data_IF_339027167166
#
_entry.id   IF_339027167166
#
_cell.length_a   1.000
_cell.length_b   1.000
_cell.length_c   1.000
_cell.angle_alpha   90.00
_cell.angle_beta   90.00
_cell.angle_gamma   90.00
#
_symmetry.space_group_name_H-M   'P 1'
#
loop_
_entity.id
_entity.type
_entity.pdbx_description
1 polymer ?
#
# COMPACT_ATOMS: atom_id res chain seq x y z
N UNK A 1 -35.50 17.87 -41.83
CA UNK A 1 -37.08 18.74 -41.37
C UNK A 1 -37.62 17.59 -39.98
N UNK A 2 -36.90 17.06 -39.33
CA UNK A 2 -37.52 17.85 -37.47
C UNK A 2 -39.71 17.55 -37.73
N UNK A 3 -39.78 16.69 -36.61
CA UNK A 3 -39.51 16.33 -34.80
C UNK A 3 -41.08 15.83 -34.90
N UNK A 4 -40.63 14.54 -33.74
CA UNK A 4 -41.74 14.53 -32.71
C UNK A 4 -42.97 13.48 -33.40
N UNK A 5 -43.49 12.93 -32.15
CA UNK A 5 -42.98 12.57 -30.59
C UNK A 5 -44.25 11.43 -30.59
N UNK A 6 -43.32 10.54 -29.46
CA UNK A 6 -44.22 9.61 -28.49
C UNK A 6 -45.62 8.72 -28.58
N UNK A 7 -45.89 7.46 -28.84
CA UNK A 7 -47.07 6.56 -28.44
C UNK A 7 -46.96 6.39 -26.70
N UNK A 8 -48.48 6.81 -26.48
CA UNK A 8 -49.02 6.51 -25.33
C UNK A 8 -50.79 5.72 -25.06
N UNK A 9 -50.74 4.42 -24.87
CA UNK A 9 -51.73 4.05 -24.16
C UNK A 9 -53.26 3.78 -25.15
N UNK A 10 -53.77 2.04 -24.50
CA UNK A 10 -53.57 1.41 -23.45
C UNK A 10 -54.64 -0.25 -23.92
N UNK A 11 -54.78 -1.01 -22.93
CA UNK A 11 -55.31 -2.02 -22.37
C UNK A 11 -57.04 -2.77 -22.89
N UNK A 12 -56.78 -3.72 -23.04
CA UNK A 12 -57.81 -4.94 -22.14
C UNK A 12 -57.88 -5.89 -23.07
N UNK A 13 -58.91 -6.96 -22.53
CA UNK A 13 -59.76 -7.62 -22.48
C UNK A 13 -60.42 -9.28 -23.31
N UNK A 14 -59.33 -10.08 -22.62
CA UNK A 14 -59.64 -11.39 -22.81
C UNK A 14 -61.01 -12.33 -23.06
N UNK A 15 -60.37 -13.40 -23.57
CA UNK A 15 -60.81 -15.10 -23.75
C UNK A 15 -61.52 -15.84 -25.01
N UNK A 16 -60.39 -16.81 -25.26
CA UNK A 16 -60.80 -18.30 -24.83
C UNK A 16 -61.66 -19.11 -26.16
N UNK A 17 -60.77 -19.63 -27.37
CA UNK A 17 -61.13 -20.94 -27.56
C UNK A 17 -60.16 -22.14 -27.76
N UNK A 18 -60.30 -23.23 -27.20
CA UNK A 18 -59.64 -24.76 -27.47
C UNK A 18 -59.80 -24.77 -28.81
N UNK A 19 -58.34 -25.65 -29.09
CA UNK A 19 -58.52 -26.67 -29.81
C UNK A 19 -57.48 -27.99 -29.66
N UNK A 20 -57.59 -29.10 -29.45
CA UNK A 20 -57.00 -30.45 -29.07
C UNK A 20 -56.31 -31.39 -29.67
N UNK A 21 -55.17 -31.43 -29.73
CA UNK A 21 -54.13 -32.18 -31.04
C UNK A 21 -53.88 -33.10 -29.68
N UNK A 22 -53.81 -34.30 -30.01
CA UNK A 22 -52.94 -35.43 -29.05
C UNK A 22 -51.78 -36.23 -30.01
N UNK A 23 -50.64 -36.24 -29.66
CA UNK A 23 -49.78 -37.54 -29.74
C UNK A 23 -48.26 -37.87 -29.40
N UNK A 24 -48.51 -38.25 -28.63
CA UNK A 24 -47.27 -39.31 -28.42
C UNK A 24 -45.77 -38.85 -28.63
N UNK A 25 -44.81 -38.69 -27.49
CA UNK A 25 -43.63 -38.69 -27.52
C UNK A 25 -43.12 -38.47 -25.55
N UNK A 26 -42.43 -39.38 -25.05
CA UNK A 26 -41.95 -40.10 -24.20
C UNK A 26 -41.90 -39.06 -22.64
N UNK A 27 -42.23 -39.88 -21.90
CA UNK A 27 -42.01 -39.38 -20.64
C UNK A 27 -40.56 -39.57 -20.32
N UNK A 28 -39.66 -38.35 -20.60
CA UNK A 28 -38.56 -37.84 -20.15
C UNK A 28 -38.72 -38.27 -18.23
N UNK A 29 -38.24 -38.90 -17.81
CA UNK A 29 -37.96 -39.46 -16.61
C UNK A 29 -36.57 -38.84 -16.46
N UNK A 30 -37.11 -37.30 -16.34
CA UNK A 30 -36.06 -36.53 -15.40
C UNK A 30 -35.28 -37.11 -14.30
N UNK A 31 -34.31 -37.88 -15.00
CA UNK A 31 -33.26 -38.68 -13.71
C UNK A 31 -32.96 -37.40 -12.69
N UNK A 32 -33.45 -37.25 -11.86
CA UNK A 32 -33.03 -36.39 -10.85
C UNK A 32 -31.60 -37.40 -10.50
N UNK A 33 -30.61 -36.54 -10.53
CA UNK A 33 -29.55 -37.24 -10.71
C UNK A 33 -29.18 -36.45 -8.81
N UNK A 34 -29.72 -37.77 -8.30
CA UNK A 34 -29.10 -36.99 -6.56
C UNK A 34 -28.31 -36.17 -6.41
N UNK A 35 -28.61 -35.39 -6.11
CA UNK A 35 -27.48 -33.89 -5.65
C UNK A 35 -26.80 -34.48 -4.40
N UNK A 36 -25.60 -34.76 -4.61
CA UNK A 36 -24.64 -35.16 -3.47
C UNK A 36 -24.99 -34.45 -2.17
N UNK A 37 -24.88 -34.83 -1.17
CA UNK A 37 -24.94 -34.28 0.31
C UNK A 37 -24.15 -33.96 0.02
N UNK A 38 -24.22 -32.45 0.67
CA UNK A 38 -23.28 -30.99 0.98
C UNK A 38 -22.27 -31.77 2.15
N UNK A 39 -21.24 -31.60 2.05
CA UNK A 39 -20.38 -32.01 2.51
C UNK A 39 -19.50 -30.32 2.75
N UNK A 40 -18.97 -31.20 4.86
CA UNK A 40 -17.76 -30.06 4.63
C UNK A 40 -16.06 -29.99 4.39
N UNK A 41 -15.64 -29.19 4.22
CA UNK A 41 -14.16 -28.87 3.85
C UNK A 41 -13.54 -28.27 5.02
N UNK A 42 -12.27 -28.57 5.09
CA UNK A 42 -11.48 -28.06 6.45
C UNK A 42 -10.24 -27.34 5.60
N UNK A 43 -9.90 -26.02 6.24
CA UNK A 43 -8.56 -25.40 5.31
C UNK A 43 -7.82 -24.56 6.75
N UNK A 44 -6.62 -24.54 6.86
CA UNK A 44 -5.79 -24.72 7.81
C UNK A 44 -4.49 -23.78 7.40
N UNK A 45 -3.91 -22.84 7.67
CA UNK A 45 -2.19 -22.52 7.54
C UNK A 45 -1.12 -23.84 7.53
N UNK A 46 -0.21 -23.66 6.28
CA UNK A 46 0.94 -24.20 6.38
C UNK A 46 1.47 -23.82 8.01
N UNK A 47 2.45 -24.83 8.72
CA UNK A 47 2.54 -25.64 8.46
C UNK A 47 1.43 -27.24 8.73
N UNK A 48 -0.02 -26.84 9.19
CA UNK A 48 -0.91 -27.15 10.15
C UNK A 48 -1.75 -28.75 9.43
N UNK A 49 -0.84 -29.47 10.32
CA UNK A 49 -1.39 -31.15 10.38
C UNK A 49 -3.34 -30.75 10.38
N UNK A 50 -3.80 -31.62 10.16
CA UNK A 50 -5.29 -32.23 10.23
C UNK A 50 -6.56 -31.14 9.26
N UNK A 51 -6.38 -30.25 8.53
CA UNK A 51 -7.32 -29.86 7.56
C UNK A 51 -7.18 -30.47 6.46
N UNK A 52 -8.74 -30.85 5.47
CA UNK A 52 -8.29 -31.18 4.21
C UNK A 52 -7.21 -30.05 3.12
N UNK A 53 -7.25 -29.21 3.23
CA UNK A 53 -6.24 -28.65 2.53
C UNK A 53 -6.10 -27.41 2.99
N UNK A 54 -4.83 -26.80 2.62
CA UNK A 54 -3.72 -25.71 3.08
C UNK A 54 -3.76 -24.61 2.39
N UNK A 55 -4.98 -24.23 1.15
CA UNK A 55 -5.48 -23.22 0.75
C UNK A 55 -6.84 -23.09 0.27
N UNK A 56 -7.36 -21.82 0.31
CA UNK A 56 -8.95 -21.90 0.10
C UNK A 56 -9.14 -22.42 -0.94
N UNK A 57 -8.62 -21.73 -2.51
CA UNK A 57 -8.55 -22.09 -3.60
C UNK A 57 -8.63 -23.75 -3.81
N UNK A 58 -7.86 -24.31 -3.27
CA UNK A 58 -7.45 -25.82 -3.52
C UNK A 58 -9.05 -26.62 -3.01
N UNK A 59 -10.06 -25.85 -1.73
CA UNK A 59 -10.96 -26.67 -1.23
C UNK A 59 -12.08 -26.35 -2.72
N UNK A 60 -11.93 -24.70 -2.97
CA UNK A 60 -13.12 -24.52 -3.75
C UNK A 60 -13.13 -25.48 -5.29
N UNK A 61 -11.93 -25.56 -5.55
CA UNK A 61 -11.52 -26.32 -6.58
C UNK A 61 -12.64 -28.05 -6.25
N UNK A 62 -12.46 -28.61 -5.17
CA UNK A 62 -12.69 -29.93 -4.59
C UNK A 62 -14.59 -29.75 -4.47
N UNK A 63 -14.84 -28.73 -3.72
CA UNK A 63 -16.12 -28.08 -3.67
C UNK A 63 -17.23 -28.80 -4.60
N UNK A 64 -18.20 -29.45 -4.09
CA UNK A 64 -19.07 -29.88 -5.02
C UNK A 64 -20.39 -28.36 -4.86
N UNK A 65 -21.48 -28.35 -5.27
CA UNK A 65 -22.49 -27.19 -5.16
C UNK A 65 -23.40 -27.66 -3.63
N UNK A 66 -23.19 -26.90 -2.91
CA UNK A 66 -24.18 -26.88 -1.73
C UNK A 66 -23.29 -27.36 -0.58
N UNK A 67 -21.36 -27.23 -0.69
CA UNK A 67 -20.66 -27.44 0.28
C UNK A 67 -20.66 -26.47 0.98
N UNK A 68 -19.91 -26.87 2.53
CA UNK A 68 -19.75 -25.56 3.14
C UNK A 68 -18.21 -25.77 3.20
N UNK A 69 -17.36 -24.59 3.73
CA UNK A 69 -15.31 -24.48 3.46
C UNK A 69 -15.53 -23.72 4.76
N UNK A 70 -15.24 -24.66 5.62
CA UNK A 70 -14.22 -23.85 7.18
C UNK A 70 -12.66 -23.34 7.11
N UNK A 71 -12.94 -22.69 7.30
CA UNK A 71 -11.68 -22.33 7.09
C UNK A 71 -11.04 -21.52 8.40
N UNK A 72 -10.03 -21.80 8.59
CA UNK A 72 -9.41 -21.72 10.35
C UNK A 72 -8.25 -20.36 10.34
N UNK A 73 -8.27 -20.18 11.76
CA UNK A 73 -7.62 -18.25 11.61
C UNK A 73 -6.32 -18.19 10.67
N UNK A 74 -6.31 -17.37 10.61
CA UNK A 74 -4.63 -17.08 9.57
C UNK A 74 -5.23 -16.53 8.22
N UNK A 75 -4.22 -15.96 8.00
CA UNK A 75 -3.83 -15.01 6.54
C UNK A 75 -3.85 -16.33 5.16
N UNK A 76 -4.60 -16.45 4.41
CA UNK A 76 -4.26 -17.19 3.05
C UNK A 76 -4.34 -16.19 1.90
N UNK A 77 -3.16 -15.80 1.14
CA UNK A 77 -2.76 -14.95 -0.06
C UNK A 77 -3.04 -15.80 -1.04
N UNK A 78 -4.01 -15.70 -1.46
CA UNK A 78 -4.65 -16.31 -2.35
C UNK A 78 -6.12 -15.40 -3.40
N UNK A 79 -6.54 -15.36 -4.76
CA UNK A 79 -7.42 -14.66 -4.99
C UNK A 79 -8.44 -16.13 -5.36
N UNK A 80 -9.97 -15.76 -5.05
CA UNK A 80 -10.76 -16.86 -5.09
C UNK A 80 -11.68 -16.60 -6.09
N UNK A 81 -11.83 -18.33 -7.02
CA UNK A 81 -12.70 -17.77 -7.93
C UNK A 81 -13.41 -19.19 -7.67
N UNK A 82 -14.83 -18.42 -7.62
CA UNK A 82 -16.13 -19.22 -6.70
C UNK A 82 -17.34 -19.21 -7.96
N UNK A 83 -17.13 -20.68 -8.63
CA UNK A 83 -17.71 -20.96 -9.68
C UNK A 83 -19.18 -21.81 -9.72
N UNK A 84 -19.40 -22.28 -8.45
CA UNK A 84 -20.37 -22.89 -7.60
C UNK A 84 -21.09 -22.17 -6.24
N UNK A 85 -22.74 -22.52 -6.17
CA UNK A 85 -22.92 -22.22 -5.19
C UNK A 85 -22.60 -23.18 -4.13
N UNK A 86 -21.77 -22.42 -3.30
CA UNK A 86 -20.83 -23.30 -2.06
C UNK A 86 -20.79 -22.05 -0.88
N UNK A 87 -20.37 -22.74 0.67
CA UNK A 87 -20.53 -21.77 1.60
C UNK A 87 -18.94 -21.55 2.25
N UNK A 88 -18.77 -20.15 2.07
CA UNK A 88 -17.34 -19.77 2.59
C UNK A 88 -17.85 -19.07 4.06
N UNK A 89 -16.66 -20.04 5.04
CA UNK A 89 -16.96 -19.84 6.60
C UNK A 89 -15.58 -19.27 7.30
N UNK A 90 -14.96 -18.15 7.37
CA UNK A 90 -14.02 -17.74 8.63
C UNK A 90 -14.46 -18.51 9.86
N UNK A 91 -13.46 -17.62 11.00
CA UNK A 91 -13.93 -17.34 12.08
C UNK A 91 -13.74 -18.51 12.99
N UNK A 92 -12.79 -20.14 12.74
CA UNK A 92 -12.41 -21.25 13.02
C UNK A 92 -11.25 -21.27 13.95
N UNK A 93 -11.52 -21.73 14.99
CA UNK A 93 -9.65 -22.23 15.84
C UNK A 93 -8.90 -22.79 15.16
N UNK A 94 -9.62 -23.95 13.73
CA UNK A 94 -8.64 -24.81 12.84
C UNK A 94 -8.43 -26.20 14.26
N UNK A 95 -7.87 -27.73 13.79
CA UNK A 95 -7.64 -28.40 14.49
C UNK A 95 -7.40 -28.32 15.82
N UNK A 96 -7.50 -29.29 16.85
CA UNK A 96 -8.62 -30.41 16.56
C UNK A 96 -10.15 -29.53 16.76
N UNK A 97 -10.03 -28.70 17.24
CA UNK A 97 -11.50 -28.49 17.91
C UNK A 97 -12.53 -27.28 17.38
N UNK A 98 -12.01 -26.97 16.12
CA UNK A 98 -12.72 -26.31 15.38
C UNK A 98 -13.85 -25.71 15.63
N UNK A 99 -13.67 -24.61 16.70
CA UNK A 99 -14.50 -24.08 17.46
C UNK A 99 -15.13 -22.26 16.77
N UNK A 100 -16.13 -22.39 16.80
CA UNK A 100 -16.00 -20.96 15.86
C UNK A 100 -16.76 -19.83 16.81
N UNK A 101 -15.82 -18.68 16.41
CA UNK A 101 -15.60 -17.59 17.42
C UNK A 101 -15.53 -16.17 16.46
N UNK A 102 -16.32 -15.44 15.76
CA UNK A 102 -16.04 -13.86 14.44
C UNK A 102 -14.75 -13.30 15.48
N UNK A 103 -14.55 -13.36 16.92
CA UNK A 103 -14.17 -11.96 17.53
C UNK A 103 -12.88 -12.59 17.89
N UNK A 104 -12.97 -14.32 18.17
CA UNK A 104 -11.31 -14.62 18.49
C UNK A 104 -10.42 -15.56 17.37
N UNK A 105 -11.49 -15.72 16.54
CA UNK A 105 -10.50 -16.77 15.01
C UNK A 105 -10.29 -15.90 13.95
N UNK A 106 -9.89 -14.79 13.24
CA UNK A 106 -9.85 -14.35 12.45
C UNK A 106 -9.52 -14.72 11.20
N UNK A 107 -10.20 -14.86 10.15
CA UNK A 107 -9.66 -15.70 8.70
C UNK A 107 -9.81 -14.58 7.99
N UNK A 108 -8.60 -14.17 7.18
CA UNK A 108 -8.20 -13.09 6.49
C UNK A 108 -8.05 -13.62 5.09
N UNK A 109 -8.62 -13.64 3.84
CA UNK A 109 -8.27 -13.78 2.51
C UNK A 109 -7.63 -12.26 1.86
N UNK A 110 -6.91 -12.81 1.14
CA UNK A 110 -5.88 -11.77 0.67
C UNK A 110 -5.39 -11.83 -0.59
N UNK A 111 -6.27 -11.57 -1.80
CA UNK A 111 -6.51 -11.30 -2.87
C UNK A 111 -5.56 -11.02 -3.97
N UNK A 112 -4.84 -10.04 -2.90
CA UNK A 112 -3.32 -9.33 -3.83
C UNK A 112 -2.45 -10.07 -4.29
N UNK A 113 -1.99 -11.27 -4.06
CA UNK A 113 -1.33 -11.77 -4.77
C UNK A 113 0.66 -11.55 -3.95
N UNK A 114 0.19 -10.63 -3.31
CA UNK A 114 1.63 -10.05 -2.69
C UNK A 114 1.10 -10.09 -0.73
N UNK A 115 1.34 -10.44 0.23
CA UNK A 115 1.37 -10.22 1.30
C UNK A 115 0.44 -9.03 2.55
N UNK A 116 0.67 -7.92 1.36
CA UNK A 116 -0.01 -6.50 1.40
C UNK A 116 -1.47 -6.59 1.44
N UNK A 117 -1.74 -7.36 3.11
CA UNK A 117 -3.28 -7.27 3.15
C UNK A 117 -3.72 -5.74 3.12
N UNK A 118 -5.03 -5.56 2.79
CA UNK A 118 -5.79 -4.59 3.42
C UNK A 118 -6.44 -4.39 4.53
N UNK A 119 -5.85 -3.16 5.43
CA UNK A 119 -4.93 -2.86 6.70
C UNK A 119 -3.75 -2.89 6.61
N UNK A 120 -3.18 -3.30 5.84
CA UNK A 120 -1.71 -3.63 5.97
C UNK A 120 -1.16 -1.57 5.85
N UNK A 121 0.12 -1.36 6.40
CA UNK A 121 0.19 -0.33 6.44
C UNK A 121 0.77 0.41 4.91
N UNK A 122 1.31 -0.78 4.37
CA UNK A 122 1.82 -0.36 2.58
C UNK A 122 0.62 -1.12 2.00
N UNK A 123 -0.84 -1.22 2.43
CA UNK A 123 -1.41 -1.93 1.46
C UNK A 123 -2.13 -0.99 0.45
N UNK A 124 -1.74 0.36 0.08
CA UNK A 124 -2.13 0.79 -1.36
C UNK A 124 -1.28 1.15 -2.11
N UNK A 125 0.10 1.88 -1.76
CA UNK A 125 0.83 2.25 -2.41
C UNK A 125 2.18 1.83 -1.72
N UNK A 126 3.20 1.61 -3.03
CA UNK A 126 5.17 1.72 -2.14
C UNK A 126 5.26 2.34 -3.26
N UNK A 127 6.82 3.33 -2.56
CA UNK A 127 6.86 4.68 -3.63
C UNK A 127 8.36 4.91 -2.65
N UNK A 128 9.25 5.49 -3.79
CA UNK A 128 10.20 6.56 -2.89
C UNK A 128 11.22 5.56 -2.24
N UNK A 129 11.63 4.90 -3.50
CA UNK A 129 12.92 3.60 -2.62
C UNK A 129 13.95 4.74 -2.31
N UNK A 130 14.67 4.40 -1.44
CA UNK A 130 15.80 5.02 -1.32
C UNK A 130 16.80 3.72 -0.78
N UNK A 131 17.64 3.08 -1.53
CA UNK A 131 18.39 1.61 -1.90
C UNK A 131 20.08 2.19 -1.15
N UNK A 132 21.39 1.86 -0.27
CA UNK A 132 21.81 1.62 0.02
C UNK A 132 23.17 0.18 0.12
N UNK A 133 24.25 0.20 -0.46
CA UNK A 133 24.82 -0.94 0.14
C UNK A 133 25.47 -1.14 1.76
N UNK A 134 25.18 -1.83 2.22
CA UNK A 134 25.67 -2.13 3.63
C UNK A 134 26.03 -3.56 3.72
N UNK A 135 27.02 -3.55 4.79
CA UNK A 135 27.80 -5.39 4.84
C UNK A 135 27.40 -6.20 4.06
N UNK A 136 27.45 -6.07 2.84
CA UNK A 136 27.16 -7.35 1.91
C UNK A 136 26.29 -7.63 1.23
N UNK A 137 25.08 -6.59 2.03
CA UNK A 137 23.93 -6.38 1.27
C UNK A 137 23.36 -5.62 0.50
N UNK A 138 22.24 -5.26 -0.20
CA UNK A 138 21.41 -4.20 -0.23
C UNK A 138 20.55 -3.80 0.91
N UNK A 139 19.83 -2.84 0.95
CA UNK A 139 19.18 -2.11 2.28
C UNK A 139 18.22 -0.70 1.27
N UNK A 140 16.87 -1.37 1.56
CA UNK A 140 15.87 -0.12 0.86
C UNK A 140 14.75 0.13 2.02
N UNK A 141 15.11 1.31 2.32
CA UNK A 141 13.92 2.28 2.62
C UNK A 141 12.89 2.86 1.60
N UNK A 142 11.78 2.61 1.98
CA UNK A 142 10.83 3.13 1.03
C UNK A 142 9.59 3.55 1.67
N UNK A 143 8.61 4.27 1.25
CA UNK A 143 7.36 4.34 2.26
C UNK A 143 6.13 3.88 1.17
N UNK A 144 5.19 3.14 2.49
CA UNK A 144 3.98 2.86 2.20
C UNK A 144 3.23 3.40 2.64
N UNK A 145 1.99 3.63 1.64
CA UNK A 145 0.72 3.80 1.84
C UNK A 145 -0.39 2.81 2.59
N UNK A 146 -1.28 3.14 3.53
CA UNK A 146 -2.02 2.06 4.27
C UNK A 146 -3.54 2.59 3.05
N UNK A 147 -4.01 1.79 2.90
CA UNK A 147 -5.50 1.44 2.22
C UNK A 147 -6.43 2.26 2.66
N UNK A 148 -6.46 1.82 4.45
CA UNK A 148 -7.35 2.01 5.28
C UNK A 148 -7.26 2.99 6.41
N UNK A 149 -5.88 3.59 6.52
CA UNK A 149 -5.62 4.35 7.41
C UNK A 149 -6.61 5.64 7.58
N UNK A 150 -6.42 6.18 8.57
CA UNK A 150 -7.08 7.89 8.79
C UNK A 150 -6.18 8.55 8.35
N UNK A 151 -6.17 9.64 7.79
CA UNK A 151 -5.10 10.87 7.59
C UNK A 151 -4.50 10.19 6.46
N UNK A 152 -3.39 10.58 5.81
CA UNK A 152 -2.57 10.20 4.52
C UNK A 152 -2.35 8.82 4.46
N UNK A 153 -2.17 8.17 5.62
CA UNK A 153 -1.26 7.08 5.85
C UNK A 153 -0.24 6.37 5.33
N UNK A 154 0.36 7.54 5.14
CA UNK A 154 1.94 6.77 5.14
C UNK A 154 2.94 6.63 6.48
N UNK A 155 3.44 5.65 6.38
CA UNK A 155 4.77 5.36 6.72
C UNK A 155 6.38 4.81 6.10
N UNK A 156 7.26 4.72 6.48
CA UNK A 156 8.29 4.39 5.82
C UNK A 156 8.60 2.86 6.65
N UNK A 157 8.69 1.77 5.42
CA UNK A 157 9.50 0.79 5.57
C UNK A 157 11.16 0.52 5.24
N UNK A 158 11.11 -1.01 6.09
CA UNK A 158 12.86 -1.43 5.46
C UNK A 158 12.56 -2.74 3.98
N UNK A 159 13.21 -2.82 3.52
CA UNK A 159 13.49 -4.28 2.56
C UNK A 159 14.86 -4.49 2.60
N UNK A 160 15.32 -5.62 2.95
CA UNK A 160 16.62 -6.29 2.37
C UNK A 160 17.13 -7.11 0.99
N UNK A 161 18.03 -7.18 0.94
CA UNK A 161 18.32 -8.14 -0.87
C UNK A 161 19.74 -8.64 -0.92
N UNK A 162 19.85 -9.65 -1.00
CA UNK A 162 21.72 -9.96 -1.34
C UNK A 162 21.89 -9.38 -2.52
N UNK A 163 21.14 -9.29 -3.81
CA UNK A 163 21.51 -9.19 -4.95
C UNK A 163 20.99 -7.97 -5.81
N UNK A 164 19.99 -6.76 -4.77
CA UNK A 164 19.10 -5.77 -5.46
C UNK A 164 18.28 -6.30 -6.28
N UNK A 165 17.68 -7.27 -6.85
CA UNK A 165 16.76 -7.91 -7.30
C UNK A 165 15.68 -8.24 -6.42
N UNK A 166 16.06 -9.24 -5.74
CA UNK A 166 15.04 -10.04 -4.98
C UNK A 166 14.99 -9.40 -3.75
N UNK A 167 13.60 -8.90 -3.12
CA UNK A 167 13.66 -8.19 -1.88
C UNK A 167 12.55 -9.24 -1.39
N UNK A 168 13.37 -8.54 0.41
CA UNK A 168 12.52 -9.23 1.62
C UNK A 168 12.16 -8.04 2.30
N UNK A 169 10.75 -7.58 2.58
CA UNK A 169 10.56 -6.95 3.72
C UNK A 169 10.88 -7.40 5.11
N UNK A 170 11.34 -6.16 5.59
CA UNK A 170 11.47 -6.82 7.38
C UNK A 170 10.30 -6.95 8.31
N UNK A 171 10.18 -7.80 9.15
CA UNK A 171 9.32 -8.19 9.66
C UNK A 171 9.19 -6.84 10.93
N UNK A 172 10.14 -6.25 11.17
CA UNK A 172 9.30 -5.01 12.40
C UNK A 172 8.72 -3.78 11.17
N UNK A 173 8.49 -3.45 9.92
CA UNK A 173 7.86 -2.70 9.21
C UNK A 173 6.63 -2.19 10.00
N UNK A 174 6.19 -1.18 9.79
CA UNK A 174 6.83 -0.04 9.66
C UNK A 174 8.05 0.57 10.74
N UNK A 175 9.25 1.24 9.89
CA UNK A 175 10.39 1.14 10.81
C UNK A 175 9.87 3.04 11.16
N UNK A 176 8.92 3.64 10.49
CA UNK A 176 9.21 5.10 11.09
C UNK A 176 7.56 5.79 10.74
N UNK A 177 7.11 6.18 11.41
CA UNK A 177 5.62 6.43 11.20
C UNK A 177 5.84 7.77 11.24
N UNK A 178 4.51 8.45 11.07
CA UNK A 178 4.32 10.25 11.48
C UNK A 178 4.70 10.22 13.16
N UNK A 179 5.02 12.01 12.95
CA UNK A 179 4.60 12.10 14.46
C UNK A 179 3.39 12.49 14.98
N UNK A 180 3.53 12.49 16.67
CA UNK A 180 2.18 12.63 17.34
C UNK A 180 1.62 13.95 17.20
N UNK A 181 0.40 14.15 17.76
CA UNK A 181 0.07 15.14 16.95
C UNK A 181 0.59 16.77 17.89
N UNK A 182 0.53 17.68 16.88
CA UNK A 182 1.32 18.83 17.07
C UNK A 182 2.70 18.90 16.86
N UNK A 183 3.32 17.45 16.69
CA UNK A 183 4.78 17.54 16.34
C UNK A 183 4.30 17.91 14.81
N UNK A 184 5.74 18.71 13.77
CA UNK A 184 5.57 19.27 12.66
C UNK A 184 5.88 18.65 11.31
N UNK A 185 5.67 17.51 11.74
CA UNK A 185 5.71 15.94 10.72
C UNK A 185 5.15 15.05 11.15
N UNK A 186 4.00 15.49 12.01
CA UNK A 186 2.87 14.87 12.25
C UNK A 186 1.30 14.08 11.12
N UNK A 187 1.82 14.55 9.97
CA UNK A 187 0.78 14.08 8.89
C UNK A 187 1.99 13.18 8.14
N UNK A 188 2.93 12.91 8.05
CA UNK A 188 3.70 12.60 7.25
C UNK A 188 5.58 12.55 7.70
N UNK A 189 6.11 11.24 7.25
CA UNK A 189 7.32 11.19 7.22
C UNK A 189 7.70 10.53 6.28
N UNK A 190 8.21 10.54 5.49
CA UNK A 190 8.98 9.65 4.37
C UNK A 190 9.56 10.47 3.17
N UNK A 191 9.93 10.19 1.81
CA UNK A 191 11.17 10.65 1.06
C UNK A 191 12.19 10.74 1.62
N UNK A 192 13.29 9.74 1.57
CA UNK A 192 14.17 9.79 2.47
C UNK A 192 15.71 9.59 2.25
N UNK A 193 16.59 10.29 2.04
CA UNK A 193 17.89 10.33 2.09
C UNK A 193 18.88 9.10 3.17
N UNK A 194 19.40 7.90 3.00
CA UNK A 194 20.20 7.46 4.30
C UNK A 194 21.42 7.34 4.20
N UNK A 195 22.50 7.65 4.81
CA UNK A 195 23.99 7.30 4.28
C UNK A 195 23.89 6.58 5.32
N UNK A 196 25.11 5.43 5.67
CA UNK A 196 25.79 4.61 6.56
C UNK A 196 27.40 5.03 7.17
N UNK A 197 27.45 5.73 8.19
CA UNK A 197 29.12 6.34 8.37
C UNK A 197 28.86 5.58 9.84
N UNK A 198 30.36 4.97 9.83
CA UNK A 198 30.99 4.42 11.36
C UNK A 198 29.73 3.73 12.70
N UNK A 199 28.97 3.07 11.76
CA UNK A 199 28.10 2.32 12.06
C UNK A 199 26.76 2.98 12.53
N UNK A 200 27.01 4.13 12.46
CA UNK A 200 25.36 5.07 12.74
C UNK A 200 24.69 5.16 11.07
N UNK A 201 23.82 4.77 10.83
CA UNK A 201 22.69 5.77 10.08
C UNK A 201 22.38 6.69 10.21
N UNK A 202 22.20 7.77 9.05
CA UNK A 202 22.19 9.11 9.30
C UNK A 202 20.73 9.11 7.73
N UNK A 203 19.83 9.36 8.45
CA UNK A 203 18.62 9.64 7.90
C UNK A 203 17.85 11.03 7.79
N UNK A 204 17.95 11.91 6.61
CA UNK A 204 17.29 13.31 5.70
C UNK A 204 15.75 12.97 5.76
N UNK A 205 14.61 13.44 6.26
CA UNK A 205 13.35 12.76 5.97
C UNK A 205 12.29 13.99 5.29
N UNK A 206 11.65 13.57 4.13
CA UNK A 206 10.29 15.07 4.38
C UNK A 206 9.84 14.63 5.50
N UNK A 207 9.50 15.68 6.24
CA UNK A 207 8.20 16.33 6.99
C UNK A 207 7.28 17.23 7.09
N UNK A 208 5.86 16.88 7.44
CA UNK A 208 4.66 17.89 7.40
C UNK A 208 3.80 17.45 8.61
N UNK A 209 2.95 18.64 8.96
CA UNK A 209 1.37 18.11 9.96
C UNK A 209 0.52 18.78 9.18
N UNK A 210 0.76 18.60 7.62
CA UNK A 210 -0.57 19.84 6.62
C UNK A 210 0.01 21.00 6.51
N UNK A 211 1.42 21.63 6.89
CA UNK A 211 1.46 22.65 6.56
C UNK A 211 2.97 22.32 5.55
N UNK A 212 3.66 23.37 5.46
CA UNK A 212 4.72 23.30 4.12
C UNK A 212 5.31 21.94 4.68
N UNK A 213 6.13 21.77 3.56
CA UNK A 213 6.83 20.30 3.73
C UNK A 213 8.47 20.52 4.10
N UNK A 214 9.16 20.14 4.63
CA UNK A 214 10.54 20.66 5.36
C UNK A 214 11.05 19.18 5.29
N UNK A 215 12.60 19.71 5.90
CA UNK A 215 13.31 18.02 5.84
C UNK A 215 13.81 17.88 7.59
N UNK A 216 13.44 16.71 7.90
CA UNK A 216 13.81 16.72 9.35
C UNK A 216 15.58 15.13 9.37
N UNK A 217 15.61 15.12 10.57
CA UNK A 217 17.21 14.16 10.56
C UNK A 217 16.59 13.73 11.85
N UNK A 218 17.11 12.25 11.65
CA UNK A 218 16.96 10.92 12.41
C UNK A 218 17.98 9.63 12.58
N UNK A 219 18.65 9.50 13.41
CA UNK A 219 19.65 8.52 13.36
C UNK A 219 19.66 6.74 13.92
N UNK A 220 20.02 5.71 13.39
CA UNK A 220 20.03 4.62 14.29
C UNK A 220 20.90 4.07 13.76
N UNK A 221 21.25 2.64 14.78
CA UNK A 221 22.31 1.94 14.51
C UNK A 221 22.00 0.64 14.08
N UNK A 222 20.85 0.16 13.84
CA UNK A 222 20.48 -0.86 13.40
C UNK A 222 19.23 -0.77 11.81
N UNK A 223 19.18 0.67 11.63
CA UNK A 223 18.35 1.17 10.10
C UNK A 223 16.86 1.00 10.49
N UNK A 224 16.24 0.39 11.82
CA UNK A 224 14.71 0.17 12.22
C UNK A 224 14.64 0.79 13.23
N UNK A 225 15.13 1.18 14.38
CA UNK A 225 14.92 1.76 15.15
C UNK A 225 15.15 3.34 15.21
N UNK A 226 14.46 4.36 14.80
CA UNK A 226 15.11 5.92 14.56
C UNK A 226 14.95 6.49 15.76
N UNK A 227 16.23 7.35 16.05
CA UNK A 227 16.13 8.28 17.23
C UNK A 227 16.29 9.72 16.45
N UNK A 228 14.42 10.44 16.31
CA UNK A 228 14.08 11.49 15.84
C UNK A 228 14.92 12.53 16.42
N UNK A 229 15.63 13.52 15.66
CA UNK A 229 16.51 14.71 15.93
C UNK A 229 15.42 15.71 16.80
N UNK A 230 15.33 16.14 17.96
CA UNK A 230 14.83 17.04 18.81
C UNK A 230 14.58 18.24 18.69
N UNK A 231 15.59 18.90 17.80
CA UNK A 231 15.64 20.13 16.83
C UNK A 231 15.73 20.16 15.55
N UNK A 232 14.78 19.10 15.23
CA UNK A 232 13.69 18.79 13.60
C UNK A 232 12.98 20.34 13.71
N UNK A 233 12.69 21.13 12.07
CA UNK A 233 13.23 20.74 11.12
C UNK A 233 14.94 20.81 10.76
N UNK A 234 16.18 20.17 10.10
CA UNK A 234 16.52 20.88 9.78
C UNK A 234 17.57 21.46 8.44
N UNK A 235 16.34 21.33 7.67
CA UNK A 235 16.36 22.21 6.55
C UNK A 235 14.72 22.55 6.60
N UNK A 236 14.13 24.14 6.96
CA UNK A 236 13.04 24.23 6.90
C UNK A 236 12.90 25.30 5.39
N UNK A 237 11.61 25.71 5.31
CA UNK A 237 11.25 26.04 4.33
C UNK A 237 11.83 27.71 3.91
N UNK A 238 11.76 28.21 2.96
CA UNK A 238 12.39 29.93 3.07
C UNK A 238 11.86 30.68 3.36
N UNK A 239 11.84 31.98 3.53
CA UNK A 239 11.24 33.05 4.26
C UNK A 239 9.90 33.30 3.08
N UNK A 240 9.05 34.02 3.69
CA UNK A 240 8.10 34.79 2.67
C UNK A 240 8.51 35.47 1.76
N UNK A 241 7.91 34.68 0.56
CA UNK A 241 8.35 35.39 -0.79
C UNK A 241 9.94 34.59 -1.84
N UNK A 242 9.98 33.70 -1.01
CA UNK A 242 10.98 32.68 -1.84
C UNK A 242 10.54 31.68 -2.31
N UNK A 243 11.20 30.61 -3.57
CA UNK A 243 11.05 30.07 -4.49
C UNK A 243 10.82 28.58 -3.24
N UNK A 244 11.36 28.45 -2.52
CA UNK A 244 10.91 27.11 -1.66
C UNK A 244 10.13 27.57 -0.36
N UNK A 245 9.10 28.92 -0.55
CA UNK A 245 8.32 28.85 0.74
C UNK A 245 7.40 27.99 1.21
N UNK A 246 7.08 27.27 -0.04
CA UNK A 246 6.21 26.15 0.50
C UNK A 246 6.63 24.84 0.34
N UNK A 247 7.72 24.18 0.44
CA UNK A 247 8.31 23.19 -0.12
C UNK A 247 10.20 23.09 0.18
N UNK A 248 10.86 22.69 1.40
CA UNK A 248 12.02 22.42 1.35
C UNK A 248 12.27 20.67 1.53
N UNK A 249 11.90 20.21 0.77
CA UNK A 249 11.61 18.44 0.96
C UNK A 249 12.09 17.44 0.53
N UNK A 250 12.32 16.32 0.02
CA UNK A 250 12.72 15.39 -0.87
C UNK A 250 14.31 15.22 -0.72
N UNK A 251 14.95 15.38 0.17
CA UNK A 251 16.51 15.70 0.07
C UNK A 251 17.31 14.05 -0.59
N UNK A 252 17.85 14.07 -1.43
CA UNK A 252 18.70 13.75 -1.52
C UNK A 252 20.06 14.22 -1.09
N UNK A 253 20.72 13.12 0.05
CA UNK A 253 22.18 13.26 0.25
C UNK A 253 23.49 12.89 0.18
N UNK A 254 24.34 12.90 -0.12
CA UNK A 254 25.76 12.13 0.05
C UNK A 254 27.21 13.42 0.68
N UNK A 255 28.02 12.82 1.54
CA UNK A 255 29.13 13.17 1.67
C UNK A 255 30.24 13.19 0.74
N UNK A 256 30.78 14.15 0.66
CA UNK A 256 31.74 14.73 -0.40
C UNK A 256 33.41 15.24 0.32
N UNK A 257 34.08 14.99 0.27
CA UNK A 257 35.10 15.68 1.43
C UNK A 257 35.48 16.16 2.63
N UNK A 258 34.18 15.34 3.61
CA UNK A 258 34.28 16.21 4.91
C UNK A 258 32.57 17.21 4.94
N UNK A 259 32.33 16.84 3.38
CA UNK A 259 30.97 18.17 3.28
C UNK A 259 29.98 17.05 3.19
N UNK A 260 28.61 17.42 3.51
CA UNK A 260 27.61 16.77 3.47
C UNK A 260 26.39 17.91 1.93
N UNK A 261 26.77 17.33 1.51
CA UNK A 261 26.05 17.94 0.22
C UNK A 261 24.42 17.70 -0.24
N UNK A 262 23.60 18.16 -0.15
CA UNK A 262 22.03 18.13 -0.48
C UNK A 262 21.61 18.55 -1.23
N UNK A 263 20.64 18.03 -1.95
CA UNK A 263 19.75 18.70 -3.27
C UNK A 263 18.35 18.14 -2.74
N UNK A 264 17.51 18.99 -2.80
CA UNK A 264 16.32 19.21 -2.12
C UNK A 264 15.27 20.02 -2.56
N UNK A 265 14.10 19.24 -2.97
CA UNK A 265 12.75 19.90 -3.90
C UNK A 265 12.40 21.37 -3.37
N UNK A 266 12.10 21.90 -3.95
CA UNK A 266 11.02 23.43 -3.73
C UNK A 266 10.28 23.62 -4.26
N UNK A 267 9.21 24.67 -3.61
CA UNK A 267 8.54 25.03 -4.67
C UNK A 267 7.82 26.49 -4.09
N UNK A 268 7.43 27.33 -4.77
CA UNK A 268 6.56 28.58 -4.65
C UNK A 268 5.48 28.51 -4.00
N UNK A 269 4.54 29.06 -3.05
CA UNK A 269 3.25 29.37 -2.61
C UNK A 269 1.90 28.63 -3.03
N UNK A 270 2.23 28.57 -4.21
CA UNK A 270 1.23 28.49 -5.39
C UNK A 270 1.28 27.01 -6.51
N UNK A 271 2.41 26.46 -5.88
CA UNK A 271 3.04 25.25 -7.14
C UNK A 271 3.16 25.82 -8.23
N UNK A 272 3.16 27.23 -8.79
CA UNK A 272 3.55 27.21 -10.24
C UNK A 272 4.82 27.47 -10.37
N UNK A 273 6.17 27.14 -9.65
CA UNK A 273 7.09 26.59 -9.89
C UNK A 273 8.23 25.78 -8.43
N UNK A 274 8.36 24.37 -9.23
CA UNK A 274 8.89 23.76 -8.18
C UNK A 274 10.16 23.28 -8.97
N UNK A 275 11.02 22.86 -8.49
CA UNK A 275 12.75 22.98 -8.68
C UNK A 275 13.93 22.12 -7.52
N UNK A 276 14.94 22.12 -8.04
CA UNK A 276 15.86 21.39 -7.24
C UNK A 276 17.23 22.88 -6.73
N UNK A 277 16.79 22.57 -5.42
CA UNK A 277 17.75 23.67 -4.17
C UNK A 277 19.08 22.53 -3.86
N UNK A 278 19.93 23.45 -3.64
CA UNK A 278 21.48 22.57 -3.10
C UNK A 278 21.60 23.25 -2.03
N UNK A 279 21.91 22.64 -0.71
CA UNK A 279 22.36 23.16 0.80
C UNK A 279 23.66 22.22 1.33
N UNK A 280 24.29 22.79 2.10
CA UNK A 280 25.71 22.38 2.44
C UNK A 280 26.04 21.86 3.52
N UNK A 281 26.35 21.30 4.40
CA UNK A 281 26.62 21.11 5.94
C UNK A 281 27.67 20.47 6.59
N UNK A 282 28.69 20.69 7.35
CA UNK A 282 29.40 20.25 8.24
C UNK A 282 29.30 18.81 9.23
N UNK A 283 28.08 18.94 9.53
CA UNK A 283 27.65 18.27 10.63
C UNK A 283 26.89 17.49 10.34
N UNK A 284 25.45 17.75 9.15
CA UNK A 284 24.51 16.89 8.41
C UNK A 284 23.36 17.62 9.55
N UNK A 285 23.47 18.57 10.17
CA UNK A 285 22.38 19.44 11.11
C UNK A 285 21.94 20.78 10.93
N UNK A 286 23.13 21.82 10.38
CA UNK A 286 23.35 22.63 10.13
C UNK A 286 23.20 23.29 8.75
N UNK A 287 22.02 23.06 8.14
CA UNK A 287 22.23 23.45 6.63
C UNK A 287 22.46 24.92 5.91
N UNK A 288 23.34 25.25 5.14
CA UNK A 288 23.20 26.63 4.64
C UNK A 288 22.93 26.32 3.19
N UNK A 289 21.99 26.75 2.84
CA UNK A 289 21.44 27.04 1.50
C UNK A 289 22.29 27.50 0.13
N UNK A 290 22.46 27.11 -0.63
CA UNK A 290 22.32 27.96 -1.66
C UNK A 290 22.32 29.18 -2.33
N UNK A 291 23.33 30.76 -2.00
CA UNK A 291 22.85 32.37 -2.38
C UNK A 291 21.71 31.61 -3.99
N UNK A 292 22.55 31.23 -5.10
CA UNK A 292 22.16 30.77 -6.24
C UNK A 292 20.53 29.89 -6.18
N UNK A 293 20.38 29.61 -5.46
CA UNK A 293 19.52 28.61 -5.55
C UNK A 293 18.39 29.50 -6.66
N UNK A 294 17.29 28.58 -7.24
CA UNK A 294 17.45 26.87 -7.53
C UNK A 294 18.44 26.31 -8.76
N UNK A 295 19.43 25.26 -8.17
CA UNK A 295 20.58 24.66 -9.22
C UNK A 295 19.83 24.06 -10.16
N UNK A 296 18.49 23.77 -10.38
CA UNK A 296 18.09 22.90 -11.33
C UNK A 296 16.47 23.18 -11.47
N UNK A 297 15.76 23.80 -12.95
CA UNK A 297 14.58 24.31 -12.69
C UNK A 297 13.82 24.01 -14.40
N UNK A 298 12.87 23.51 -14.27
CA UNK A 298 12.30 23.21 -15.75
C UNK A 298 12.60 24.42 -17.17
N UNK A 299 12.74 23.66 -18.23
CA UNK A 299 12.87 24.70 -19.38
C UNK A 299 11.53 24.75 -19.71
N UNK A 300 11.35 26.09 -20.16
CA UNK A 300 9.82 26.34 -20.87
C UNK A 300 9.95 25.83 -22.38
N UNK A 301 8.33 25.18 -22.03
CA UNK A 301 7.46 24.84 -23.76
C UNK A 301 8.87 23.46 -23.51
N UNK A 302 9.74 23.19 -22.86
CA UNK A 302 10.46 21.81 -22.24
C UNK A 302 9.17 20.76 -21.96
N UNK A 303 9.65 19.39 -22.06
CA UNK A 303 8.63 18.40 -20.91
C UNK A 303 8.93 18.16 -19.66
N UNK A 304 9.83 19.03 -19.13
CA UNK A 304 10.24 19.42 -17.35
C UNK A 304 9.89 20.59 -17.64
N UNK A 305 9.02 21.72 -18.27
CA UNK A 305 8.78 22.80 -17.72
C UNK A 305 7.78 23.18 -16.09
N UNK A 306 6.61 22.35 -15.86
CA UNK A 306 5.56 22.16 -14.94
C UNK A 306 6.50 22.05 -13.81
N UNK A 307 7.64 20.90 -13.59
CA UNK A 307 8.37 20.52 -12.40
C UNK A 307 9.33 19.49 -12.46
N UNK A 308 10.37 20.23 -11.97
CA UNK A 308 11.57 19.51 -11.20
C UNK A 308 11.82 18.96 -10.09
N UNK A 309 11.78 17.50 -9.76
CA UNK A 309 11.48 17.42 -8.41
C UNK A 309 11.96 15.98 -7.93
N UNK A 310 12.23 15.84 -6.59
CA UNK A 310 12.70 14.71 -5.99
C UNK A 310 13.79 14.20 -6.79
N UNK A 311 14.97 14.80 -6.08
CA UNK A 311 16.43 14.55 -6.76
C UNK A 311 17.07 13.43 -6.23
#
# INVERSE_FOLDING_TARGET
MNTQSKRKAALAGVLAALALLLALGGAAALAQGSAKPASILTVCPPPGTGCDYTTIQAAINNAGAGDTIRIAAGTYTENLTVTLPITLEGGYSGPPDWTRSLTLYETIVDGSGSPTTPGDWDGDQISFPRVISDSGQYRMWYNGQSLTASGWGWALGLAASPDGLTWTKDGGNPVLEPGSDGEWDSAYRGQVAVLQEGGLYKMWYSGSDGGPWQTGYATSTNGLDWNIYAGNPVLPVGGGGSWDEQEASAPTVIQDGGLYKMWYHGCTPDYSLCSVGYATSTNGLDWTKYAGNPVLTGTVGGWDEGVVMWP
#
